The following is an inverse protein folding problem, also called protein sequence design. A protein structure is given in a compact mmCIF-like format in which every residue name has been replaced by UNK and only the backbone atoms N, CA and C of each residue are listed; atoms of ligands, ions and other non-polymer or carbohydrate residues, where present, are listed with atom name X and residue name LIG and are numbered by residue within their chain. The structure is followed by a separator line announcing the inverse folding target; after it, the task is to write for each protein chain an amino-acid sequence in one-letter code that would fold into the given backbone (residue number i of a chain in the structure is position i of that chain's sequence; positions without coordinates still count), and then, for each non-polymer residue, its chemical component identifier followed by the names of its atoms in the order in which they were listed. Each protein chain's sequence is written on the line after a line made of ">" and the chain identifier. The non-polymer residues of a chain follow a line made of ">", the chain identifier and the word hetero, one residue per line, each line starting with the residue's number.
data_IF_353755848368
#
_entry.id   IF_353755848368
#
_cell.length_a   1.000
_cell.length_b   1.000
_cell.length_c   1.000
_cell.angle_alpha   90.00
_cell.angle_beta   90.00
_cell.angle_gamma   90.00
#
_symmetry.space_group_name_H-M   'P 1'
#
loop_
_entity.id
_entity.type
_entity.pdbx_description
1 polymer ?
#
# COMPACT_ATOMS: atom_id res chain seq x y z
N UNK A 1 -12.18 -2.76 18.38
CA UNK A 1 -13.24 -3.28 17.90
C UNK A 1 -12.98 -5.12 18.15
N UNK A 2 -13.79 -5.80 19.23
CA UNK A 2 -13.28 -6.28 19.52
C UNK A 2 -14.43 -7.65 18.27
N UNK A 3 -13.96 -8.90 18.51
CA UNK A 3 -14.42 -10.03 17.20
C UNK A 3 -16.05 -10.14 17.82
N UNK A 4 -16.43 -10.28 19.30
CA UNK A 4 -17.54 -9.85 19.83
C UNK A 4 -18.63 -9.24 19.60
N UNK A 5 -17.84 -8.00 19.50
CA UNK A 5 -18.76 -6.97 19.16
C UNK A 5 -19.91 -6.65 18.02
N UNK A 6 -20.98 -6.26 18.52
CA UNK A 6 -22.01 -6.51 17.26
C UNK A 6 -22.13 -5.98 15.90
N UNK A 7 -21.40 -4.71 16.10
CA UNK A 7 -21.18 -4.03 15.29
C UNK A 7 -20.14 -4.83 14.36
N UNK A 8 -19.22 -5.50 15.03
CA UNK A 8 -17.97 -5.77 14.19
C UNK A 8 -17.89 -6.15 13.04
N UNK A 9 -19.40 -7.32 12.57
CA UNK A 9 -19.52 -7.73 11.34
C UNK A 9 -20.15 -6.73 10.25
N UNK A 10 -21.13 -5.89 10.43
CA UNK A 10 -21.66 -4.78 9.87
C UNK A 10 -20.27 -3.73 9.41
N UNK A 11 -19.49 -3.38 10.38
CA UNK A 11 -18.48 -2.65 9.95
C UNK A 11 -17.61 -3.44 8.62
N UNK A 12 -17.81 -4.42 9.09
CA UNK A 12 -16.59 -5.35 8.19
C UNK A 12 -16.87 -5.30 7.27
N UNK A 13 -18.32 -5.68 6.80
CA UNK A 13 -19.00 -5.21 5.61
C UNK A 13 -18.82 -4.10 4.66
N UNK A 14 -18.79 -3.11 5.12
CA UNK A 14 -19.05 -1.69 4.67
C UNK A 14 -17.92 -1.53 4.51
N UNK A 15 -16.55 -2.27 5.07
CA UNK A 15 -15.18 -1.68 4.64
C UNK A 15 -14.95 -2.32 3.25
N UNK A 16 -15.40 -3.56 3.46
CA UNK A 16 -15.30 -4.99 1.99
C UNK A 16 -16.37 -4.35 0.88
N UNK A 17 -17.23 -4.01 1.36
CA UNK A 17 -17.88 -3.01 -0.02
C UNK A 17 -17.81 -2.22 -0.75
N UNK A 18 -16.59 -1.14 -0.16
CA UNK A 18 -15.37 0.09 -0.82
C UNK A 18 -14.80 -0.59 -1.40
N UNK A 19 -13.73 -1.66 -0.46
CA UNK A 19 -12.75 -2.24 -1.14
C UNK A 19 -13.38 -3.08 -2.53
N UNK A 20 -14.36 -3.70 -2.20
CA UNK A 20 -14.47 -4.44 -3.57
C UNK A 20 -15.03 -4.11 -4.51
N UNK A 21 -15.42 -2.80 -4.56
CA UNK A 21 -16.07 -1.69 -5.63
C UNK A 21 -14.82 -1.59 -6.37
N UNK A 22 -13.30 -0.91 -4.93
CA UNK A 22 -12.07 -0.05 -5.82
C UNK A 22 -12.11 -1.65 -7.04
N UNK A 23 -11.23 -2.93 -6.19
CA UNK A 23 -11.03 -4.02 -7.05
C UNK A 23 -11.58 -4.11 -8.23
N UNK A 24 -12.83 -3.77 -8.41
CA UNK A 24 -13.43 -4.18 -9.92
C UNK A 24 -13.14 -2.95 -10.87
N UNK A 25 -13.54 -1.77 -9.64
CA UNK A 25 -12.93 -0.74 -11.34
C UNK A 25 -11.25 -0.67 -11.78
N UNK A 26 -10.50 -1.04 -10.73
CA UNK A 26 -8.86 -1.41 -11.20
C UNK A 26 -9.21 -2.42 -12.08
N UNK A 27 -9.24 -3.52 -11.83
CA UNK A 27 -9.31 -4.74 -12.70
C UNK A 27 -9.59 -4.75 -13.92
N UNK A 28 -10.82 -3.90 -14.22
CA UNK A 28 -12.02 -3.70 -15.36
C UNK A 28 -11.75 -2.24 -16.09
N UNK A 29 -10.76 -1.59 -15.43
CA UNK A 29 -10.48 0.14 -16.53
C UNK A 29 -8.94 0.19 -16.18
N UNK A 30 -8.73 0.48 -14.90
CA UNK A 30 -7.23 0.97 -14.73
C UNK A 30 -6.32 0.52 -15.14
N UNK A 31 -6.34 -1.07 -15.00
CA UNK A 31 -5.34 -2.09 -15.44
C UNK A 31 -5.18 -1.94 -16.46
N UNK A 32 -6.30 -2.44 -17.44
CA UNK A 32 -6.24 -2.63 -18.76
C UNK A 32 -5.89 -1.08 -19.64
N UNK A 33 -5.98 -0.16 -19.12
CA UNK A 33 -5.50 1.08 -19.89
C UNK A 33 -4.37 1.49 -19.46
N UNK A 34 -3.71 0.94 -18.49
CA UNK A 34 -2.30 1.21 -18.04
C UNK A 34 -1.69 0.08 -18.83
N UNK A 35 -2.53 -1.16 -18.71
CA UNK A 35 -0.93 -2.11 -19.79
C UNK A 35 -1.64 -1.19 -21.31
N UNK A 36 -2.40 -1.23 -21.72
CA UNK A 36 -2.32 -0.66 -23.38
C UNK A 36 -1.64 0.59 -23.00
N UNK A 37 -1.67 1.63 -22.26
CA UNK A 37 -0.33 2.18 -22.73
C UNK A 37 0.98 2.12 -22.75
N UNK A 38 1.63 1.45 -21.58
CA UNK A 38 2.97 0.84 -21.62
C UNK A 38 3.15 -0.58 -22.80
N UNK A 39 2.26 -0.74 -23.19
CA UNK A 39 2.56 -1.38 -25.03
C UNK A 39 2.58 -0.56 -25.68
N UNK A 40 2.15 0.69 -25.73
CA UNK A 40 2.65 1.81 -26.74
C UNK A 40 4.16 2.38 -27.10
N UNK A 41 4.63 1.74 -25.46
CA UNK A 41 5.83 2.56 -25.12
C UNK A 41 7.30 0.96 -25.32
N UNK A 42 6.88 0.15 -25.80
CA UNK A 42 8.35 -0.80 -25.85
C UNK A 42 8.65 -0.89 -25.01
N UNK A 43 10.28 -0.86 -25.17
CA UNK A 43 10.84 -1.37 -24.88
C UNK A 43 11.67 -0.47 -23.00
N UNK A 44 11.07 0.89 -22.96
CA UNK A 44 10.77 1.68 -22.10
C UNK A 44 9.83 1.25 -20.72
N UNK A 45 8.93 0.25 -20.74
CA UNK A 45 8.55 -0.60 -19.57
C UNK A 45 9.67 -1.17 -18.46
N UNK A 46 10.35 -1.94 -19.21
CA UNK A 46 11.28 -2.53 -18.00
C UNK A 46 12.37 -1.79 -16.97
N UNK A 47 12.69 -0.51 -17.91
CA UNK A 47 13.20 0.48 -17.29
C UNK A 47 11.98 1.63 -15.89
N UNK A 48 10.78 1.36 -16.47
CA UNK A 48 10.07 2.20 -15.19
C UNK A 48 9.68 0.59 -14.53
N UNK A 49 9.79 -0.49 -14.68
CA UNK A 49 9.34 -1.41 -13.41
C UNK A 49 10.67 -1.55 -12.88
N UNK A 50 12.06 -1.64 -13.19
CA UNK A 50 13.12 -1.34 -12.45
C UNK A 50 12.95 -0.13 -11.59
N UNK A 51 12.16 1.09 -12.04
CA UNK A 51 12.52 1.77 -11.27
C UNK A 51 11.04 2.12 -10.40
N UNK A 52 10.07 1.51 -10.60
CA UNK A 52 8.94 1.36 -9.75
C UNK A 52 9.53 0.53 -8.40
N UNK A 53 10.40 -0.95 -8.49
CA UNK A 53 10.95 -1.96 -7.81
C UNK A 53 11.95 -1.00 -6.90
N UNK A 54 12.75 0.07 -7.28
CA UNK A 54 13.37 0.55 -6.47
C UNK A 54 12.88 1.60 -5.31
N UNK A 55 11.95 2.42 -6.01
CA UNK A 55 11.38 2.99 -5.34
C UNK A 55 10.05 2.27 -4.55
N UNK A 56 9.85 1.31 -4.66
CA UNK A 56 8.87 0.48 -3.73
C UNK A 56 9.14 0.16 -2.01
N UNK A 57 10.81 -0.43 -2.58
CA UNK A 57 11.68 -0.10 -1.41
C UNK A 57 11.69 0.96 -0.09
N UNK A 58 11.17 2.08 -0.86
CA UNK A 58 11.32 3.14 0.32
C UNK A 58 9.97 4.03 0.48
N UNK A 59 8.64 3.01 0.27
CA UNK A 59 7.08 3.08 0.79
C UNK A 59 7.52 2.12 1.87
N UNK A 60 6.50 3.11 2.94
CA UNK A 60 7.26 2.77 4.37
C UNK A 60 6.02 1.11 4.67
N UNK A 61 6.40 0.35 5.06
CA UNK A 61 6.06 -0.98 5.36
C UNK A 61 4.72 -1.16 6.44
N UNK A 62 4.30 0.16 7.34
CA UNK A 62 3.01 0.19 7.67
C UNK A 62 2.35 1.87 7.07
N UNK A 63 1.14 1.75 6.93
CA UNK A 63 0.71 2.86 6.54
C UNK A 63 0.32 3.64 8.16
N UNK A 64 0.81 4.43 8.26
CA UNK A 64 0.50 5.81 9.23
C UNK A 64 -0.64 6.41 8.85
N UNK A 65 -1.54 6.38 10.19
CA UNK A 65 -2.85 7.15 10.10
C UNK A 65 -2.37 8.42 9.38
N UNK A 66 -1.43 9.05 9.32
CA UNK A 66 -0.92 10.13 9.38
C UNK A 66 -0.64 10.28 7.55
N UNK A 67 -0.15 9.56 7.24
CA UNK A 67 -0.23 9.46 5.35
C UNK A 67 -1.53 10.50 5.29
N UNK A 68 -1.09 11.05 4.82
CA UNK A 68 -2.76 12.08 4.20
C UNK A 68 -3.25 11.08 3.08
N UNK A 69 -4.47 12.30 2.88
CA UNK A 69 -5.01 11.67 1.48
C UNK A 69 -4.59 12.71 0.39
N UNK A 70 -3.84 13.41 0.76
CA UNK A 70 -3.11 15.12 -0.19
C UNK A 70 -1.35 14.73 -0.28
N UNK A 71 -1.54 14.45 -1.41
CA UNK A 71 0.12 15.31 -2.35
C UNK A 71 0.38 16.51 -1.90
N UNK A 72 1.60 16.64 -2.54
CA UNK A 72 2.60 15.94 -2.61
C UNK A 72 3.96 15.68 -1.56
N UNK A 73 3.58 16.53 -0.51
CA UNK A 73 4.60 16.15 0.83
C UNK A 73 4.15 14.98 1.52
N UNK A 74 3.55 13.53 1.45
CA UNK A 74 3.82 12.31 1.42
C UNK A 74 5.29 11.76 1.00
N UNK A 75 5.58 11.97 -0.46
CA UNK A 75 6.85 11.39 -1.36
C UNK A 75 7.92 11.48 -0.47
N UNK A 76 8.27 12.99 0.34
CA UNK A 76 9.84 13.39 0.92
C UNK A 76 9.65 12.99 2.30
N UNK A 77 8.56 12.79 3.16
CA UNK A 77 8.60 12.01 4.66
C UNK A 77 8.75 10.58 4.04
N UNK A 78 7.87 10.09 3.30
CA UNK A 78 8.09 8.86 3.03
C UNK A 78 9.21 7.85 2.29
N UNK A 79 9.87 9.03 1.56
CA UNK A 79 10.98 8.58 1.07
C UNK A 79 12.04 8.05 2.49
N UNK A 80 12.36 9.06 3.22
CA UNK A 80 13.21 9.25 4.74
C UNK A 80 12.80 8.09 5.57
N UNK A 81 11.27 7.91 6.05
CA UNK A 81 11.12 7.00 7.34
C UNK A 81 11.23 5.50 6.56
N UNK A 82 11.12 5.29 5.11
CA UNK A 82 11.27 3.78 5.22
C UNK A 82 12.65 2.98 5.05
N UNK A 83 13.43 3.12 4.98
CA UNK A 83 14.72 2.44 5.24
C UNK A 83 15.02 2.07 6.96
N UNK A 84 14.41 3.16 7.48
CA UNK A 84 14.85 3.00 9.03
C UNK A 84 13.42 2.22 9.72
N UNK A 85 12.34 2.14 9.30
CA UNK A 85 11.15 1.26 10.01
C UNK A 85 11.38 0.15 8.98
N UNK A 86 12.19 -0.54 8.07
CA UNK A 86 12.22 -1.97 7.35
C UNK A 86 13.14 -2.45 8.15
N UNK A 87 14.42 -1.66 8.65
CA UNK A 87 15.38 -1.94 9.49
C UNK A 87 15.28 -2.40 11.16
N UNK A 88 14.42 -1.56 11.69
CA UNK A 88 13.34 -1.91 12.84
C UNK A 88 12.78 -3.31 12.91
N UNK A 89 11.78 -3.25 11.34
CA UNK A 89 11.17 -4.59 11.54
C UNK A 89 11.60 -6.45 11.20
N UNK A 90 12.78 -6.04 10.51
CA UNK A 90 14.01 -7.05 10.50
C UNK A 90 14.46 -7.42 11.91
N UNK A 91 15.03 -6.52 13.02
CA UNK A 91 15.96 -6.63 14.13
C UNK A 91 14.54 -7.51 15.10
N UNK A 92 13.34 -6.91 15.04
CA UNK A 92 12.19 -7.32 15.62
C UNK A 92 11.61 -8.86 16.16
N UNK A 93 11.92 -9.50 16.29
CA UNK A 93 11.20 -10.70 16.92
C UNK A 93 10.04 -10.85 17.22
N UNK A 94 9.55 -10.91 16.16
CA UNK A 94 7.40 -11.90 16.27
C UNK A 94 7.70 -12.55 17.10
N UNK A 95 6.78 -12.78 18.36
CA UNK A 95 5.60 -12.04 18.82
C UNK A 95 6.28 -11.05 19.57
N UNK A 96 6.18 -9.46 19.82
CA UNK A 96 6.25 -8.44 20.21
C UNK A 96 6.20 -8.94 21.98
N UNK A 97 7.18 -9.19 22.67
CA UNK A 97 7.04 -9.52 24.62
C UNK A 97 6.64 -8.42 25.00
N UNK A 98 6.74 -7.17 24.85
CA UNK A 98 6.33 -5.85 25.43
C UNK A 98 4.58 -5.85 25.62
N UNK A 99 3.77 -6.67 25.10
CA UNK A 99 2.17 -7.01 25.23
C UNK A 99 1.84 -8.14 25.76
N UNK A 100 1.99 -8.45 27.12
CA UNK A 100 1.51 -9.58 28.02
C UNK A 100 0.41 -9.06 28.59
#
# INVERSE_FOLDING_TARGET
>A
MKSTDPDYVPKLKELWALLWQHIQEEEKLDLPALEQSLKAQGEETESLARSFDRTKRFVPTRSHPRAGEKPPFETVMGLMAAPINKLADMLRKFPDQSKL
#
